data_IF_274738792224
#
_entry.id   IF_274738792224
#
_cell.length_a   1.000
_cell.length_b   1.000
_cell.length_c   1.000
_cell.angle_alpha   90.00
_cell.angle_beta   90.00
_cell.angle_gamma   90.00
#
_symmetry.space_group_name_H-M   'P 1'
#
loop_
_entity.id
_entity.type
_entity.pdbx_description
1 polymer ?
#
# COMPACT_ATOMS: atom_id res chain seq x y z
N UNK A 1 -20.38 0.70 12.21
CA UNK A 1 -18.99 1.54 12.32
C UNK A 1 -19.25 2.64 11.46
N UNK A 2 -19.02 4.15 12.33
CA UNK A 2 -18.90 5.15 12.01
C UNK A 2 -18.07 5.60 10.65
N UNK A 3 -18.51 6.25 10.10
CA UNK A 3 -18.26 6.50 8.89
C UNK A 3 -16.77 7.82 9.22
N UNK A 4 -17.10 8.73 9.97
CA UNK A 4 -16.08 9.60 10.38
C UNK A 4 -14.90 8.75 11.13
N UNK A 5 -14.89 7.68 11.78
CA UNK A 5 -13.64 6.86 12.45
C UNK A 5 -13.33 6.34 11.11
N UNK A 6 -13.69 5.69 9.79
CA UNK A 6 -13.06 5.36 8.40
C UNK A 6 -12.01 6.59 8.13
N UNK A 7 -12.45 7.52 7.58
CA UNK A 7 -12.25 8.98 7.30
C UNK A 7 -10.72 9.13 8.51
N UNK A 8 -10.71 9.33 9.61
CA UNK A 8 -9.55 9.56 10.30
C UNK A 8 -8.44 8.53 10.20
N UNK A 9 -9.07 7.31 10.44
CA UNK A 9 -7.90 6.64 10.24
C UNK A 9 -7.35 6.29 8.78
N UNK A 10 -8.05 6.95 7.75
CA UNK A 10 -7.44 7.30 6.59
C UNK A 10 -6.22 8.34 6.19
N UNK A 11 -6.67 9.30 7.25
CA UNK A 11 -6.02 10.58 7.63
C UNK A 11 -4.87 9.77 7.80
N UNK A 12 -4.51 9.13 9.27
CA UNK A 12 -3.31 8.75 10.10
C UNK A 12 -2.88 7.90 9.16
N UNK A 13 -3.52 6.64 8.09
CA UNK A 13 -2.61 6.34 7.46
C UNK A 13 -1.92 6.75 6.28
N UNK A 14 -2.26 7.92 5.83
CA UNK A 14 -2.02 8.54 5.04
C UNK A 14 -0.55 9.17 5.43
N UNK A 15 -0.88 10.03 6.95
CA UNK A 15 0.16 10.67 7.45
C UNK A 15 1.76 10.12 7.48
N UNK A 16 1.17 8.54 8.65
CA UNK A 16 2.40 7.93 8.83
C UNK A 16 3.28 6.55 7.85
N UNK A 17 2.26 6.41 6.54
CA UNK A 17 3.00 5.63 5.55
C UNK A 17 3.31 6.76 4.22
N UNK A 18 3.10 7.97 4.53
CA UNK A 18 4.09 9.13 3.56
C UNK A 18 3.02 8.71 2.53
N UNK A 19 2.01 8.95 2.05
CA UNK A 19 0.85 8.25 1.02
C UNK A 19 0.67 9.70 0.24
N UNK A 20 0.43 9.73 -1.22
CA UNK A 20 -0.31 10.78 -1.76
C UNK A 20 -1.65 10.44 -1.83
N UNK A 21 -2.37 11.79 -2.16
CA UNK A 21 -3.95 11.18 -2.86
C UNK A 21 -4.32 10.15 -3.85
N UNK A 22 -3.44 10.09 -4.42
CA UNK A 22 -3.81 8.72 -5.69
C UNK A 22 -3.72 7.54 -5.51
N UNK A 23 -2.55 7.62 -4.29
CA UNK A 23 -2.29 6.32 -3.41
C UNK A 23 -3.09 5.95 -2.68
N UNK A 24 -4.12 6.55 -1.86
CA UNK A 24 -5.07 6.11 -0.95
C UNK A 24 -6.43 5.49 -1.82
N UNK A 25 -6.15 6.37 -3.18
CA UNK A 25 -7.37 6.60 -4.05
C UNK A 25 -7.03 4.78 -4.59
N UNK A 26 -5.76 4.28 -5.11
CA UNK A 26 -5.26 3.53 -5.61
C UNK A 26 -5.38 2.32 -4.63
N UNK A 27 -4.66 2.68 -3.38
CA UNK A 27 -5.69 1.72 -2.21
C UNK A 27 -6.67 0.66 -1.93
N UNK A 28 -7.94 2.24 -1.98
CA UNK A 28 -9.19 2.08 -1.71
C UNK A 28 -9.43 0.99 -3.00
N UNK A 29 -9.46 1.39 -4.24
CA UNK A 29 -9.62 0.53 -5.25
C UNK A 29 -9.63 -1.04 -5.55
N UNK A 30 -8.30 -1.12 -4.07
CA UNK A 30 -7.68 -2.35 -4.76
C UNK A 30 -8.19 -3.37 -3.01
N UNK A 31 -9.09 -2.46 -2.33
CA UNK A 31 -9.88 -2.73 -1.40
C UNK A 31 -8.92 -2.56 -0.14
N UNK A 32 -8.03 -2.18 0.34
CA UNK A 32 -7.32 -2.09 0.93
C UNK A 32 -7.99 -1.32 2.47
N UNK A 33 -7.41 -1.80 3.29
CA UNK A 33 -8.01 -0.80 4.40
C UNK A 33 -7.04 0.11 5.14
N UNK A 34 -7.34 1.22 5.74
CA UNK A 34 -6.43 2.36 6.38
C UNK A 34 -5.56 1.08 7.77
N UNK A 35 -6.14 0.56 8.14
CA UNK A 35 -5.34 -0.32 9.47
C UNK A 35 -4.55 -1.36 8.33
N UNK A 36 -4.58 -2.04 7.41
CA UNK A 36 -3.90 -2.70 6.38
C UNK A 36 -2.53 -2.13 5.97
N UNK A 37 -3.14 -0.42 5.87
CA UNK A 37 -1.65 0.20 5.65
C UNK A 37 -0.91 0.68 6.53
N UNK A 38 -0.99 0.87 7.57
CA UNK A 38 -0.23 1.44 9.03
C UNK A 38 0.18 0.07 9.27
N UNK A 39 -0.21 -1.44 9.61
CA UNK A 39 0.93 -2.51 9.97
C UNK A 39 1.80 -2.89 9.14
N UNK A 40 1.17 -2.01 7.65
CA UNK A 40 2.65 -2.34 6.47
C UNK A 40 3.85 -1.23 6.50
N UNK A 41 3.61 -0.84 7.47
CA UNK A 41 5.03 0.54 7.06
C UNK A 41 6.26 -0.67 7.70
N UNK A 42 7.47 -0.35 7.15
CA UNK A 42 8.75 -1.38 7.78
C UNK A 42 8.83 -0.46 8.71
N UNK A 43 9.57 -1.63 9.85
CA UNK A 43 10.29 -0.86 11.01
C UNK A 43 11.70 -0.53 10.40
N UNK A 44 12.23 0.17 11.40
CA UNK A 44 13.62 0.68 11.33
C UNK A 44 14.77 -0.69 10.90
N UNK A 45 14.46 -1.55 11.19
CA UNK A 45 15.14 -2.80 11.22
C UNK A 45 14.52 -3.61 9.91
N UNK A 46 13.73 -3.43 9.56
CA UNK A 46 13.01 -3.89 7.98
C UNK A 46 13.47 -3.08 6.73
N UNK A 47 14.18 -2.44 6.29
CA UNK A 47 14.90 -1.52 5.60
C UNK A 47 14.69 -2.26 3.89
N UNK A 48 14.61 -3.70 4.34
CA UNK A 48 14.80 -4.53 3.50
C UNK A 48 13.19 -4.44 2.48
N UNK A 49 12.00 -3.70 2.92
CA UNK A 49 10.74 -3.97 2.96
C UNK A 49 10.45 -2.40 2.06
N UNK A 50 9.54 -3.08 1.06
CA UNK A 50 9.75 -1.58 0.20
C UNK A 50 8.51 -0.97 1.13
N UNK A 51 8.62 0.69 0.30
CA UNK A 51 7.66 1.40 1.43
C UNK A 51 6.26 1.35 0.53
N UNK A 52 5.48 1.39 1.77
CA UNK A 52 4.06 1.21 0.94
C UNK A 52 3.62 2.00 -0.03
N UNK A 53 3.70 3.12 -0.41
CA UNK A 53 3.65 3.88 -1.73
C UNK A 53 3.53 3.07 -3.09
N UNK A 54 4.90 2.52 -2.87
CA UNK A 54 5.85 1.40 -4.02
C UNK A 54 4.88 0.81 -3.61
N UNK A 55 4.32 -0.27 -2.93
CA UNK A 55 3.42 -1.58 -3.03
C UNK A 55 2.17 -1.10 -3.52
N UNK A 56 1.65 0.24 -3.00
CA UNK A 56 0.75 0.40 -3.29
C UNK A 56 0.14 0.56 -5.05
N UNK A 57 1.38 0.99 -5.39
CA UNK A 57 1.18 1.46 -6.90
C UNK A 57 1.81 -0.09 -7.95
N UNK A 58 1.92 -0.76 -7.44
CA UNK A 58 2.61 -1.79 -7.73
C UNK A 58 1.65 -3.10 -7.77
N UNK A 59 0.43 -3.32 -7.04
CA UNK A 59 -0.51 -3.61 -6.67
C UNK A 59 -1.53 -3.62 -7.90
N UNK A 60 -1.81 -1.58 -7.81
CA UNK A 60 -2.20 -1.10 -8.96
C UNK A 60 -2.02 -1.44 -10.04
N UNK A 61 -0.99 -1.04 -10.41
CA UNK A 61 -0.50 -1.88 -11.70
C UNK A 61 -1.07 -3.44 -11.98
N UNK A 62 -0.58 -4.18 -11.26
CA UNK A 62 -0.80 -5.61 -11.35
C UNK A 62 -2.51 -5.68 -11.53
N UNK A 63 -3.14 -5.34 -10.79
CA UNK A 63 -4.78 -5.47 -10.67
C UNK A 63 -5.85 -4.82 -12.12
N UNK A 64 -4.90 -3.37 -12.65
CA UNK A 64 -5.59 -2.91 -13.16
C UNK A 64 -4.93 -2.31 -15.01
N UNK A 65 -3.46 -2.95 -14.91
CA UNK A 65 -2.80 -3.83 -16.48
C UNK A 65 -2.64 -1.90 -17.00
N UNK A 66 -2.28 -1.18 -16.18
CA UNK A 66 -2.29 0.47 -16.14
C UNK A 66 -0.37 0.43 -15.74
N UNK A 67 0.35 0.49 -16.42
CA UNK A 67 1.77 0.68 -15.88
C UNK A 67 1.95 1.71 -15.95
N UNK A 68 1.63 2.25 -14.95
CA UNK A 68 2.63 3.60 -14.48
C UNK A 68 4.03 3.53 -14.89
N UNK A 69 5.02 4.02 -15.16
CA UNK A 69 6.27 3.40 -15.75
C UNK A 69 7.37 3.92 -14.88
N UNK A 70 7.39 2.63 -14.37
CA UNK A 70 8.19 2.63 -12.55
C UNK A 70 9.23 2.67 -13.17
N UNK A 71 9.84 3.80 -12.99
CA UNK A 71 11.16 4.14 -13.17
C UNK A 71 12.19 3.19 -12.38
N UNK A 72 12.70 2.01 -12.13
CA UNK A 72 13.61 1.16 -11.68
C UNK A 72 13.11 0.29 -11.05
N UNK A 73 12.65 -1.27 -11.15
CA UNK A 73 13.59 -2.21 -10.95
C UNK A 73 13.05 -3.29 -11.09
N UNK A 74 13.74 -4.11 -11.52
CA UNK A 74 12.71 -5.80 -11.91
C UNK A 74 12.97 -6.55 -11.09
N UNK A 75 12.83 -6.79 -9.43
CA UNK A 75 12.93 -8.14 -9.37
C UNK A 75 12.17 -8.11 -7.76
N UNK A 76 10.42 -8.81 -7.94
CA UNK A 76 10.11 -9.91 -7.14
C UNK A 76 8.81 -10.60 -7.32
N UNK A 77 9.43 -11.76 -7.90
CA UNK A 77 8.90 -12.95 -7.71
C UNK A 77 8.49 -13.32 -6.77
N UNK A 78 6.98 -13.91 -6.71
CA UNK A 78 6.29 -14.97 -5.34
C UNK A 78 7.07 -14.91 -4.02
N UNK A 79 5.61 -14.15 -3.44
CA UNK A 79 5.63 -14.76 -2.26
C UNK A 79 4.18 -15.13 -2.04
N UNK A 80 4.16 -16.54 -2.04
CA UNK A 80 2.87 -17.35 -1.84
C UNK A 80 2.78 -16.97 -0.33
N UNK A 81 0.93 -17.20 -0.19
CA UNK A 81 0.76 -16.81 1.29
C UNK A 81 0.10 -18.37 1.59
N UNK A 82 0.81 -18.70 2.18
CA UNK A 82 0.49 -20.09 3.05
C UNK A 82 0.41 -19.66 4.27
N UNK A 83 -0.81 -19.93 4.66
CA UNK A 83 -1.55 -19.98 6.26
C UNK A 83 -2.40 -21.31 6.16
N UNK A 84 -1.13 -21.78 7.01
CA UNK A 84 -1.59 -23.13 7.87
C UNK A 84 -2.21 -23.05 9.17
#
# INVERSE_FOLDING_TARGET
>A
MNKAVKEAAWVDAKKRCGLNDEEIRMAKELGMTPHSLTKNIPSRSQMWKEPVSVWVRELYAKKFGRAIPNKMNPKRSGKSENKQ
#
